data_IF_326705421726
#
_entry.id   IF_326705421726
#
_cell.length_a   1.000
_cell.length_b   1.000
_cell.length_c   1.000
_cell.angle_alpha   90.00
_cell.angle_beta   90.00
_cell.angle_gamma   90.00
#
_symmetry.space_group_name_H-M   'P 1'
#
loop_
_entity.id
_entity.type
_entity.pdbx_description
1 polymer ?
#
# COMPACT_ATOMS: atom_id res chain seq x y z
N UNK A 1 -21.86 72.41 -6.53
CA UNK A 1 -20.56 71.42 -5.57
C UNK A 1 -21.17 70.22 -5.69
N UNK A 2 -21.10 68.86 -6.51
CA UNK A 2 -21.55 67.49 -6.98
C UNK A 2 -20.38 66.74 -6.26
N UNK A 3 -21.14 65.98 -4.96
CA UNK A 3 -20.21 64.91 -4.58
C UNK A 3 -20.24 63.91 -5.16
N UNK A 4 -19.53 62.94 -5.65
CA UNK A 4 -19.15 61.84 -6.33
C UNK A 4 -19.38 60.48 -5.46
N UNK A 5 -20.48 59.77 -5.04
CA UNK A 5 -20.09 58.54 -4.06
C UNK A 5 -19.25 57.67 -4.89
N UNK A 6 -18.30 57.36 -4.47
CA UNK A 6 -18.10 55.79 -4.83
C UNK A 6 -18.53 54.85 -4.50
N UNK A 7 -19.25 53.86 -4.73
CA UNK A 7 -19.87 52.30 -4.55
C UNK A 7 -18.35 51.78 -4.66
N UNK A 8 -17.53 51.12 -3.75
CA UNK A 8 -16.90 49.95 -3.94
C UNK A 8 -17.82 48.59 -4.02
N UNK A 9 -17.87 47.89 -5.20
CA UNK A 9 -18.64 46.72 -4.63
C UNK A 9 -17.70 45.57 -3.69
N UNK A 10 -18.43 44.82 -2.80
CA UNK A 10 -17.81 43.98 -1.75
C UNK A 10 -18.01 42.73 -2.83
N UNK A 11 -17.10 42.69 -3.33
CA UNK A 11 -17.02 40.87 -3.77
C UNK A 11 -16.09 40.25 -2.57
N UNK A 12 -16.84 40.05 -1.50
CA UNK A 12 -16.85 38.56 -0.31
C UNK A 12 -16.51 37.84 -1.09
N UNK A 13 -15.17 37.10 -1.87
CA UNK A 13 -15.19 35.68 -2.59
C UNK A 13 -15.27 35.11 -1.32
N UNK A 14 -16.02 34.38 -0.51
CA UNK A 14 -16.08 33.28 0.41
C UNK A 14 -14.72 32.02 0.31
N UNK A 15 -14.11 32.31 0.81
CA UNK A 15 -12.99 31.29 0.60
C UNK A 15 -13.68 30.42 1.26
N UNK A 16 -14.13 29.67 0.40
CA UNK A 16 -14.45 27.99 0.65
C UNK A 16 -12.91 27.59 1.59
N UNK A 17 -13.36 27.71 2.95
CA UNK A 17 -12.43 26.77 3.84
C UNK A 17 -12.66 25.11 4.01
N UNK A 18 -12.43 24.72 2.85
CA UNK A 18 -12.00 23.16 2.39
C UNK A 18 -11.02 23.09 3.55
N UNK A 19 -11.28 22.53 4.83
CA UNK A 19 -10.76 21.80 5.89
C UNK A 19 -10.29 21.12 4.99
N UNK A 20 -8.76 20.51 4.85
CA UNK A 20 -8.23 19.40 4.75
C UNK A 20 -9.01 18.36 5.40
N UNK A 21 -9.04 16.96 4.77
CA UNK A 21 -9.61 15.96 5.38
C UNK A 21 -8.70 15.46 5.94
N UNK A 22 -9.55 14.96 7.10
CA UNK A 22 -8.51 14.46 8.63
C UNK A 22 -7.67 13.59 8.29
N UNK A 23 -7.77 12.59 6.91
CA UNK A 23 -7.84 11.56 7.02
C UNK A 23 -7.75 11.38 5.55
N UNK A 24 -5.99 10.51 4.63
CA UNK A 24 -6.03 10.20 3.65
C UNK A 24 -7.19 9.68 2.73
N UNK A 25 -7.41 9.89 1.35
CA UNK A 25 -8.92 9.11 0.89
C UNK A 25 -8.50 7.55 1.00
N UNK A 26 -9.84 7.20 1.04
CA UNK A 26 -9.81 5.37 1.12
C UNK A 26 -9.10 4.57 -0.36
N UNK A 27 -8.11 3.97 -0.34
CA UNK A 27 -7.79 3.23 -1.69
C UNK A 27 -7.97 1.84 -1.14
N UNK A 28 -7.30 1.09 -2.33
CA UNK A 28 -7.79 -0.37 -2.11
C UNK A 28 -6.60 -1.33 -2.57
N UNK A 29 -5.79 -1.84 -2.15
CA UNK A 29 -4.87 -2.58 -3.00
C UNK A 29 -5.95 -4.02 -3.70
N UNK A 30 -5.71 -3.94 -5.08
CA UNK A 30 -6.49 -4.12 -5.96
C UNK A 30 -5.91 -5.78 -6.21
N UNK A 31 -5.40 -6.30 -5.51
CA UNK A 31 -5.12 -7.64 -5.49
C UNK A 31 -6.26 -8.98 -4.23
N UNK A 32 -7.02 -7.95 -3.37
CA UNK A 32 -8.51 -7.96 -3.05
C UNK A 32 -9.21 -8.31 -3.58
N UNK A 33 -9.15 -7.95 -5.41
CA UNK A 33 -10.21 -8.65 -6.63
C UNK A 33 -9.41 -9.07 -7.78
N UNK A 34 -7.96 -9.41 -7.15
CA UNK A 34 -7.06 -10.50 -8.38
C UNK A 34 -8.10 -11.22 -8.79
N UNK A 35 -8.61 -11.66 -8.63
CA UNK A 35 -9.69 -13.37 -8.98
C UNK A 35 -10.72 -12.85 -10.28
N UNK A 36 -11.44 -11.54 -10.20
CA UNK A 36 -11.80 -10.36 -11.52
C UNK A 36 -10.91 -10.30 -12.38
N UNK A 37 -9.46 -9.55 -12.03
CA UNK A 37 -8.83 -8.80 -12.53
C UNK A 37 -7.64 -10.56 -13.68
N UNK A 38 -7.60 -11.32 -12.77
CA UNK A 38 -7.08 -12.19 -13.71
C UNK A 38 -7.64 -12.86 -14.58
N UNK A 39 -9.10 -12.95 -14.41
CA UNK A 39 -9.88 -14.25 -15.13
C UNK A 39 -9.70 -13.80 -16.60
N UNK A 40 -9.85 -15.40 -17.38
CA UNK A 40 -10.13 -15.40 -18.62
C UNK A 40 -10.95 -14.57 -19.40
N UNK A 41 -10.50 -13.32 -19.66
CA UNK A 41 -11.51 -12.48 -20.57
C UNK A 41 -11.80 -11.23 -19.89
N UNK A 42 -10.85 -10.93 -18.81
CA UNK A 42 -11.57 -9.97 -17.86
C UNK A 42 -11.43 -8.18 -18.61
N UNK A 43 -12.18 -7.78 -18.22
CA UNK A 43 -12.45 -6.60 -18.85
C UNK A 43 -11.81 -5.69 -17.91
N UNK A 44 -10.42 -4.88 -17.81
CA UNK A 44 -9.75 -4.46 -16.25
C UNK A 44 -10.43 -3.02 -16.12
N UNK A 45 -11.07 -2.48 -17.67
CA UNK A 45 -11.57 -1.47 -17.27
C UNK A 45 -13.07 -1.27 -16.34
N UNK A 46 -13.67 -2.25 -16.77
CA UNK A 46 -15.02 -2.14 -16.43
C UNK A 46 -14.56 -2.30 -14.61
N UNK A 47 -13.72 -3.60 -14.13
CA UNK A 47 -13.85 -4.20 -12.89
C UNK A 47 -13.02 -2.51 -11.80
N UNK A 48 -12.08 -1.39 -12.79
CA UNK A 48 -11.70 -0.62 -12.70
C UNK A 48 -12.83 0.59 -11.81
N UNK A 49 -13.69 0.51 -13.10
CA UNK A 49 -15.01 1.17 -12.78
C UNK A 49 -15.99 0.88 -11.47
N UNK A 50 -16.20 -0.34 -11.21
CA UNK A 50 -16.65 -0.92 -10.41
C UNK A 50 -16.07 -0.56 -8.84
N UNK A 51 -14.70 -0.49 -8.42
CA UNK A 51 -14.00 -0.11 -7.77
C UNK A 51 -14.06 1.52 -7.51
N UNK A 52 -14.18 1.91 -8.58
CA UNK A 52 -14.33 3.82 -8.39
C UNK A 52 -15.53 4.04 -7.88
N UNK A 53 -16.78 3.43 -8.19
CA UNK A 53 -18.15 3.29 -7.96
C UNK A 53 -18.89 2.69 -6.61
N UNK A 54 -18.00 1.93 -5.97
CA UNK A 54 -17.89 1.94 -4.21
C UNK A 54 -17.06 2.74 -3.21
N UNK A 55 -16.52 4.12 -4.49
CA UNK A 55 -16.25 5.41 -3.62
C UNK A 55 -14.66 5.08 -3.07
N UNK A 56 -13.81 4.13 -3.86
CA UNK A 56 -12.43 4.33 -4.05
C UNK A 56 -11.70 5.00 -4.79
N UNK A 57 -10.58 5.93 -4.36
CA UNK A 57 -10.59 7.27 -4.93
C UNK A 57 -8.41 6.44 -4.93
N UNK A 58 -8.09 5.78 -4.86
CA UNK A 58 -6.69 5.71 -4.78
C UNK A 58 -6.75 4.00 -4.90
N UNK A 59 -5.85 3.21 -5.83
CA UNK A 59 -5.52 1.91 -5.57
C UNK A 59 -3.69 1.70 -5.80
N UNK A 60 -3.84 0.49 -5.59
CA UNK A 60 -2.14 -0.09 -5.25
C UNK A 60 -2.35 -1.47 -6.02
N UNK A 61 -1.29 -2.00 -6.67
CA UNK A 61 -1.51 -3.12 -7.37
C UNK A 61 -0.44 -4.46 -7.04
N UNK A 62 -0.92 -5.48 -7.11
CA UNK A 62 0.40 -6.91 -6.48
C UNK A 62 0.55 -7.55 -7.62
N UNK A 63 0.71 -7.11 -8.80
CA UNK A 63 1.57 -7.46 -10.06
C UNK A 63 2.48 -7.03 -10.63
N UNK A 64 2.61 -7.03 -12.31
CA UNK A 64 3.76 -6.69 -12.80
C UNK A 64 5.48 -7.20 -12.94
N UNK A 65 5.23 -8.76 -12.08
CA UNK A 65 6.62 -9.38 -12.33
C UNK A 65 7.25 -9.69 -13.41
N UNK A 66 5.91 -9.83 -14.66
CA UNK A 66 6.43 -9.79 -16.19
C UNK A 66 6.51 -8.64 -16.98
N UNK A 67 6.33 -7.61 -16.25
CA UNK A 67 6.44 -6.14 -16.78
C UNK A 67 4.64 -6.13 -17.20
N UNK A 68 4.06 -6.69 -16.74
CA UNK A 68 2.14 -6.19 -17.15
C UNK A 68 1.69 -6.37 -16.14
N UNK A 69 0.75 -5.77 -16.04
CA UNK A 69 -0.53 -4.88 -15.14
C UNK A 69 -1.57 -5.49 -15.37
N UNK A 70 -2.54 -6.74 -15.04
CA UNK A 70 -3.41 -7.43 -15.51
C UNK A 70 -3.61 -7.27 -17.07
N UNK A 71 -2.35 -7.78 -17.27
CA UNK A 71 -1.89 -8.28 -18.81
C UNK A 71 -1.92 -6.21 -20.08
N UNK A 72 -1.98 -5.86 -19.15
CA UNK A 72 -1.63 -4.27 -19.84
C UNK A 72 -0.42 -3.55 -19.26
N UNK A 73 0.00 -2.95 -20.59
CA UNK A 73 1.86 -2.30 -20.07
C UNK A 73 0.86 -1.32 -19.20
N UNK A 74 2.17 -0.57 -17.86
CA UNK A 74 2.34 0.20 -17.18
C UNK A 74 1.30 1.70 -17.66
N UNK A 75 1.46 2.57 -18.86
CA UNK A 75 1.10 2.91 -19.29
C UNK A 75 -0.71 2.86 -19.54
N UNK A 76 -0.99 2.05 -20.07
CA UNK A 76 -2.21 1.74 -20.47
C UNK A 76 -3.25 1.28 -19.27
N UNK A 77 -2.24 0.57 -18.63
CA UNK A 77 -2.93 0.60 -17.16
C UNK A 77 -3.41 1.88 -16.33
N UNK A 78 -2.58 2.83 -16.23
CA UNK A 78 -2.51 3.77 -15.61
C UNK A 78 -3.58 4.93 -16.33
N UNK A 79 -3.93 4.89 -17.75
CA UNK A 79 -4.41 5.26 -18.47
C UNK A 79 -5.98 5.41 -18.20
N UNK A 80 -6.07 3.11 -17.84
CA UNK A 80 -7.00 3.11 -17.28
C UNK A 80 -7.95 3.41 -16.08
N UNK A 81 -7.09 3.42 -15.18
CA UNK A 81 -7.38 3.63 -14.03
C UNK A 81 -7.94 5.30 -13.85
N UNK A 82 -7.31 6.06 -14.61
CA UNK A 82 -7.14 7.92 -14.60
C UNK A 82 -8.72 7.98 -14.79
N UNK A 83 -8.77 7.13 -16.36
CA UNK A 83 -10.14 7.34 -16.91
C UNK A 83 -11.35 6.80 -15.90
N UNK A 84 -11.29 5.86 -15.46
CA UNK A 84 -12.02 5.67 -13.89
C UNK A 84 -12.44 6.51 -12.91
N UNK A 85 -11.19 7.24 -12.50
CA UNK A 85 -11.52 8.62 -11.23
C UNK A 85 -10.35 7.90 -10.72
N UNK A 86 -9.71 7.18 -10.43
CA UNK A 86 -9.09 6.25 -9.88
C UNK A 86 -6.99 6.80 -10.53
N UNK A 87 -6.40 6.93 -8.65
CA UNK A 87 -4.90 7.23 -9.08
C UNK A 87 -4.16 6.24 -8.46
N UNK A 88 -3.85 5.84 -9.47
CA UNK A 88 -2.34 4.43 -9.11
C UNK A 88 -1.29 4.87 -8.28
N UNK A 89 -1.25 4.80 -7.20
CA UNK A 89 -0.13 4.91 -5.88
C UNK A 89 1.19 4.20 -5.95
N UNK A 90 1.28 2.91 -6.66
CA UNK A 90 1.80 1.61 -5.99
C UNK A 90 2.05 0.71 -6.90
N UNK A 91 3.17 -0.47 -6.39
CA UNK A 91 2.84 -1.38 -6.56
C UNK A 91 3.62 -2.50 -5.75
N UNK A 92 3.33 -3.68 -5.50
CA UNK A 92 3.87 -4.69 -4.52
C UNK A 92 4.91 -5.54 -5.82
N UNK A 93 6.12 -5.90 -5.36
CA UNK A 93 6.59 -6.62 -5.75
C UNK A 93 7.44 -7.42 -5.24
N UNK A 94 8.33 -8.44 -5.48
CA UNK A 94 9.28 -9.24 -4.57
C UNK A 94 10.81 -8.25 -4.33
N UNK A 95 11.52 -8.64 -3.23
CA UNK A 95 12.43 -8.01 -2.55
C UNK A 95 13.44 -9.08 -3.28
N UNK A 96 14.12 -9.68 -2.18
CA UNK A 96 15.18 -10.42 -2.02
C UNK A 96 14.39 -12.00 -2.23
N UNK A 97 14.92 -12.93 -3.44
CA UNK A 97 14.53 -14.24 -3.62
C UNK A 97 14.55 -15.33 -2.66
N UNK A 98 13.22 -16.23 -1.85
CA UNK A 98 14.13 -17.20 -1.50
C UNK A 98 15.11 -17.97 -1.96
N UNK A 99 15.71 -18.32 -0.81
CA UNK A 99 16.74 -19.62 -1.48
C UNK A 99 15.58 -21.03 -1.67
N UNK A 100 15.47 -22.00 -2.77
CA UNK A 100 14.57 -22.66 -2.69
C UNK A 100 15.03 -23.33 -1.70
N UNK A 101 14.28 -24.13 -0.84
CA UNK A 101 14.51 -25.62 -0.15
C UNK A 101 14.96 -26.53 -1.01
N UNK A 102 16.21 -26.98 -0.74
CA UNK A 102 16.90 -28.37 -1.28
C UNK A 102 15.90 -29.42 -1.81
N UNK A 103 14.79 -29.34 -1.05
CA UNK A 103 13.77 -30.38 -1.35
C UNK A 103 12.31 -30.26 -2.33
N UNK A 104 12.32 -28.72 -3.29
CA UNK A 104 11.96 -28.92 -4.32
C UNK A 104 12.60 -29.29 -5.42
N UNK A 105 11.86 -30.43 -5.85
CA UNK A 105 11.83 -31.19 -6.88
C UNK A 105 11.08 -30.32 -8.29
N UNK A 106 10.25 -29.38 -8.13
CA UNK A 106 9.90 -29.12 -9.48
C UNK A 106 10.88 -28.64 -10.79
N UNK A 107 11.01 -29.48 -11.47
CA UNK A 107 11.52 -29.65 -12.83
C UNK A 107 10.93 -28.47 -13.51
N UNK A 108 10.01 -28.20 -13.45
CA UNK A 108 9.51 -27.28 -14.67
C UNK A 108 10.00 -25.40 -14.02
N UNK A 109 10.89 -25.08 -14.94
CA UNK A 109 11.56 -23.36 -14.79
C UNK A 109 10.32 -22.86 -15.07
N UNK A 110 9.39 -22.27 -13.90
CA UNK A 110 8.48 -21.25 -14.01
C UNK A 110 9.44 -20.02 -14.36
N UNK A 111 8.38 -19.37 -14.83
CA UNK A 111 9.67 -17.49 -15.87
C UNK A 111 9.65 -16.97 -14.56
N UNK A 112 10.98 -16.78 -13.86
CA UNK A 112 11.39 -15.56 -13.07
C UNK A 112 10.32 -14.40 -12.73
N UNK A 113 9.73 -14.83 -11.68
CA UNK A 113 9.07 -12.86 -11.74
C UNK A 113 10.04 -12.16 -11.52
N UNK A 114 9.88 -10.79 -12.05
CA UNK A 114 10.99 -9.61 -11.26
C UNK A 114 11.09 -9.07 -9.86
N UNK A 115 12.19 -8.96 -9.40
CA UNK A 115 12.12 -8.95 -8.05
C UNK A 115 12.93 -7.75 -7.70
N UNK A 116 13.27 -6.97 -6.57
CA UNK A 116 13.95 -5.90 -6.72
C UNK A 116 15.74 -5.98 -6.81
N UNK A 117 16.43 -7.51 -6.15
CA UNK A 117 17.27 -7.75 -6.34
C UNK A 117 18.00 -7.74 -7.56
N UNK A 118 17.44 -8.33 -8.85
CA UNK A 118 17.61 -8.14 -9.70
C UNK A 118 17.04 -7.66 -11.25
N UNK A 119 15.78 -7.11 -10.75
CA UNK A 119 15.09 -6.01 -12.07
C UNK A 119 14.87 -4.65 -11.62
N UNK A 120 15.52 -4.28 -10.69
CA UNK A 120 15.46 -3.05 -9.89
C UNK A 120 14.98 -1.55 -10.57
N UNK A 121 16.50 -1.80 -11.89
CA UNK A 121 15.71 -0.50 -12.67
C UNK A 121 14.79 -0.44 -13.59
N UNK A 122 14.20 -1.77 -14.03
CA UNK A 122 13.07 -2.29 -14.94
C UNK A 122 11.84 -2.05 -13.91
N UNK A 123 11.41 -2.63 -12.58
CA UNK A 123 10.83 -2.21 -11.72
C UNK A 123 10.31 -0.49 -11.56
N UNK A 124 11.57 0.07 -11.45
CA UNK A 124 11.34 1.60 -11.13
C UNK A 124 10.87 2.66 -12.33
N UNK A 125 11.29 1.61 -13.47
CA UNK A 125 10.86 2.32 -15.24
C UNK A 125 9.53 1.94 -15.18
N UNK A 126 9.23 0.88 -14.80
CA UNK A 126 7.71 0.86 -15.12
C UNK A 126 6.70 1.62 -14.08
N UNK A 127 7.38 1.58 -12.78
CA UNK A 127 6.51 2.65 -11.87
C UNK A 127 6.39 4.35 -12.32
N UNK A 128 7.26 4.36 -12.78
CA UNK A 128 7.52 5.86 -13.52
C UNK A 128 6.77 5.80 -14.68
N UNK A 129 6.54 4.78 -15.72
CA UNK A 129 5.89 5.39 -16.75
C UNK A 129 4.43 5.09 -16.27
N UNK A 130 3.89 4.45 -15.12
CA UNK A 130 2.41 4.40 -14.47
C UNK A 130 2.07 5.28 -13.77
N UNK A 131 3.35 6.54 -13.74
CA UNK A 131 3.08 7.22 -13.20
C UNK A 131 2.83 7.22 -11.07
N UNK A 132 3.23 6.06 -10.80
CA UNK A 132 3.14 5.52 -9.47
C UNK A 132 4.03 6.71 -8.74
N UNK A 133 3.81 7.00 -7.53
CA UNK A 133 4.61 7.82 -6.33
C UNK A 133 5.48 6.63 -5.56
N UNK A 134 4.73 5.58 -5.41
CA UNK A 134 5.76 4.58 -4.33
C UNK A 134 5.95 3.38 -5.09
N UNK A 135 7.19 2.37 -4.84
CA UNK A 135 7.66 1.18 -5.01
C UNK A 135 7.49 0.73 -3.86
N UNK A 136 6.86 -0.79 -3.59
CA UNK A 136 6.76 -1.26 -2.46
C UNK A 136 7.12 -3.05 -2.40
N UNK A 137 7.64 -3.20 -1.56
CA UNK A 137 7.94 -4.61 -1.59
C UNK A 137 7.05 -5.16 -0.54
N UNK A 138 6.45 -6.27 -1.42
CA UNK A 138 5.71 -6.77 -0.20
C UNK A 138 6.19 -8.71 0.31
N UNK A 139 6.97 -9.03 -0.02
CA UNK A 139 7.58 -10.01 0.44
C UNK A 139 9.41 -9.99 0.02
N UNK A 140 10.60 -10.49 0.87
CA UNK A 140 11.77 -10.35 0.73
C UNK A 140 12.08 -11.52 2.05
N UNK A 141 13.55 -12.30 1.50
CA UNK A 141 13.75 -13.58 2.15
C UNK A 141 14.33 -12.94 3.57
N UNK A 142 13.93 -13.64 4.73
CA UNK A 142 14.08 -13.18 6.42
C UNK A 142 14.49 -14.07 7.29
N UNK A 143 14.37 -15.36 6.87
CA UNK A 143 14.40 -16.59 7.65
C UNK A 143 15.98 -16.73 8.56
N UNK A 144 16.30 -16.17 8.03
CA UNK A 144 18.04 -15.81 8.58
C UNK A 144 18.44 -14.68 8.59
N UNK A 145 19.28 -14.12 10.17
CA UNK A 145 19.91 -12.60 10.03
C UNK A 145 20.52 -12.43 8.52
N UNK A 146 21.71 -13.30 8.02
CA UNK A 146 22.39 -13.05 6.47
C UNK A 146 21.39 -12.73 5.95
N UNK A 147 19.94 -13.09 6.04
CA UNK A 147 18.91 -12.99 4.74
C UNK A 147 18.39 -11.41 5.22
N UNK A 148 17.97 -11.24 6.51
CA UNK A 148 17.43 -9.90 6.77
C UNK A 148 18.66 -8.74 6.17
N UNK A 149 19.94 -9.03 6.72
CA UNK A 149 20.74 -8.20 6.32
C UNK A 149 20.79 -7.94 4.54
N UNK A 150 21.04 -9.15 3.76
CA UNK A 150 20.89 -8.54 2.48
C UNK A 150 19.35 -8.10 1.90
N UNK A 151 18.38 -8.44 2.46
CA UNK A 151 17.35 -7.78 2.61
C UNK A 151 17.06 -5.87 2.54
N UNK A 152 17.91 -5.61 3.66
CA UNK A 152 18.14 -4.46 4.10
C UNK A 152 18.80 -3.77 2.84
N UNK A 153 19.94 -4.23 2.54
CA UNK A 153 20.81 -4.38 1.33
C UNK A 153 19.88 -3.60 0.21
N UNK A 154 19.13 -4.43 -0.25
CA UNK A 154 18.25 -4.39 -1.34
C UNK A 154 17.45 -3.53 -1.53
N UNK A 155 16.83 -3.34 -0.20
CA UNK A 155 16.17 -2.03 0.12
C UNK A 155 16.63 -0.63 0.39
N UNK A 156 18.14 -0.38 0.47
CA UNK A 156 18.47 1.00 0.44
C UNK A 156 18.62 1.16 -0.92
N UNK A 157 19.09 0.02 -1.79
CA UNK A 157 19.37 0.71 -3.49
C UNK A 157 18.07 0.99 -3.94
N UNK A 158 16.49 0.12 -3.62
CA UNK A 158 15.66 0.44 -4.06
C UNK A 158 15.50 1.56 -3.39
N UNK A 159 15.16 2.55 -2.65
CA UNK A 159 15.04 3.95 -1.65
C UNK A 159 16.01 4.55 -2.59
N UNK A 160 16.99 4.76 -2.72
CA UNK A 160 17.89 5.41 -3.47
C UNK A 160 17.53 5.65 -5.05
N UNK A 161 17.18 4.16 -5.73
CA UNK A 161 16.89 4.27 -7.06
C UNK A 161 15.31 5.10 -7.12
N UNK A 162 14.33 4.70 -6.37
CA UNK A 162 12.96 5.46 -6.10
C UNK A 162 13.23 6.99 -6.15
N UNK A 163 13.86 7.92 -5.17
CA UNK A 163 14.23 8.86 -5.14
C UNK A 163 14.63 9.51 -6.36
N UNK A 164 15.60 8.65 -7.01
CA UNK A 164 16.31 9.70 -8.37
C UNK A 164 15.44 9.84 -9.16
N UNK A 165 14.31 8.86 -9.29
CA UNK A 165 12.86 9.14 -9.81
C UNK A 165 11.90 9.43 -9.17
N UNK A 166 12.17 10.74 -8.63
CA UNK A 166 11.02 11.27 -7.72
C UNK A 166 9.86 10.22 -7.30
N UNK A 167 10.62 9.43 -6.94
CA UNK A 167 9.57 7.98 -6.13
C UNK A 167 9.64 7.90 -5.16
N UNK A 168 8.64 7.30 -4.00
CA UNK A 168 9.34 6.48 -2.66
C UNK A 168 9.31 5.37 -2.83
N UNK A 169 10.07 4.63 -1.44
CA UNK A 169 10.05 3.36 -1.64
C UNK A 169 9.51 3.19 0.15
N UNK A 170 8.72 1.88 0.25
CA UNK A 170 8.39 1.05 1.18
C UNK A 170 8.49 -0.67 1.52
N UNK A 171 8.73 -0.79 2.55
CA UNK A 171 8.78 -2.22 2.96
C UNK A 171 7.17 -2.81 3.45
N UNK A 172 6.50 -3.49 2.86
CA UNK A 172 4.72 -3.93 3.15
C UNK A 172 5.33 -5.05 4.39
N UNK A 173 4.60 -5.40 5.72
CA UNK A 173 5.15 -6.65 6.25
C UNK A 173 3.87 -7.62 6.97
N UNK A 174 4.06 -8.45 6.54
CA UNK A 174 3.30 -9.69 7.27
C UNK A 174 3.70 -9.82 8.35
N UNK A 175 3.41 -10.88 9.25
CA UNK A 175 3.28 -11.90 10.57
C UNK A 175 4.29 -11.92 11.23
N UNK A 176 5.16 -12.32 10.06
CA UNK A 176 6.68 -13.27 9.99
C UNK A 176 7.74 -12.09 10.18
N UNK A 177 7.68 -10.58 9.68
CA UNK A 177 8.62 -10.05 10.17
C UNK A 177 8.57 -9.38 11.25
N UNK A 178 7.87 -9.61 12.62
CA UNK A 178 8.02 -9.39 14.05
C UNK A 178 8.23 -10.98 14.58
N UNK A 179 8.99 -11.80 13.96
CA UNK A 179 9.56 -13.39 14.54
C UNK A 179 10.85 -12.83 14.92
N UNK A 180 11.17 -13.75 15.73
CA UNK A 180 13.04 -13.50 16.13
C UNK A 180 13.69 -14.26 15.37
N UNK A 181 14.45 -13.60 14.90
CA UNK A 181 15.86 -14.19 14.61
C UNK A 181 17.18 -14.05 14.87
N UNK A 182 17.33 -15.17 15.22
CA UNK A 182 19.00 -14.91 16.14
C UNK A 182 18.78 -13.61 16.64
N UNK A 183 17.73 -13.30 17.61
CA UNK A 183 17.96 -12.13 18.51
C UNK A 183 17.20 -10.73 18.47
N UNK A 184 17.00 -10.56 16.53
CA UNK A 184 16.82 -9.53 15.65
C UNK A 184 14.97 -10.03 15.37
N UNK A 185 14.51 -8.82 14.73
CA UNK A 185 13.18 -9.21 14.06
C UNK A 185 13.57 -8.36 12.81
N UNK A 186 12.89 -8.86 11.76
CA UNK A 186 13.18 -7.99 10.57
C UNK A 186 12.60 -6.65 10.30
N UNK A 187 11.53 -6.68 10.66
CA UNK A 187 10.76 -5.08 11.10
C UNK A 187 11.77 -4.22 11.94
N UNK A 188 12.26 -4.49 12.73
CA UNK A 188 13.20 -3.95 13.93
C UNK A 188 14.37 -3.41 12.67
N UNK A 189 14.76 -4.53 12.01
CA UNK A 189 16.13 -4.28 11.64
C UNK A 189 16.50 -3.49 10.53
N UNK A 190 15.36 -3.40 9.49
CA UNK A 190 14.92 -2.77 8.28
C UNK A 190 15.15 -1.07 9.03
N UNK A 191 14.27 -0.93 9.80
CA UNK A 191 13.70 0.52 10.63
C UNK A 191 15.19 0.74 11.18
N UNK A 192 15.94 0.33 11.70
CA UNK A 192 17.27 0.95 12.11
C UNK A 192 18.56 0.64 11.26
N UNK A 193 18.47 -0.13 10.91
CA UNK A 193 19.90 -0.04 9.79
C UNK A 193 19.26 0.65 8.36
N UNK A 194 18.45 1.07 7.84
CA UNK A 194 18.35 1.82 6.54
C UNK A 194 18.02 3.51 6.82
N UNK A 195 17.90 3.94 6.43
CA UNK A 195 17.90 5.30 6.14
C UNK A 195 16.35 5.60 6.30
N UNK A 196 15.95 6.68 7.14
CA UNK A 196 14.83 6.73 7.45
C UNK A 196 13.68 7.57 6.30
N UNK A 197 14.75 8.32 5.81
CA UNK A 197 14.24 9.10 4.43
C UNK A 197 14.01 8.27 2.91
N UNK A 198 14.52 7.22 3.43
CA UNK A 198 14.44 6.89 1.57
C UNK A 198 14.07 5.34 1.83
N UNK A 199 13.90 4.18 2.99
CA UNK A 199 12.97 3.25 3.12
C UNK A 199 12.12 3.51 4.26
N UNK A 200 10.63 3.55 4.04
CA UNK A 200 9.77 3.87 4.80
C UNK A 200 8.76 2.24 4.95
N UNK A 201 7.99 1.98 5.70
CA UNK A 201 7.34 0.77 5.95
C UNK A 201 5.45 1.56 4.79
N UNK A 202 5.01 0.44 4.47
CA UNK A 202 3.76 -0.16 4.36
C UNK A 202 3.39 -0.77 5.45
N UNK A 203 2.60 -0.16 6.61
CA UNK A 203 2.34 -1.01 7.95
C UNK A 203 0.79 -2.11 7.55
N UNK A 204 0.93 -3.21 7.51
CA UNK A 204 -0.43 -3.55 7.36
C UNK A 204 -0.94 -3.98 9.32
N UNK A 205 -1.89 -3.00 9.63
CA UNK A 205 -2.68 -3.02 10.57
C UNK A 205 -2.93 -4.16 10.97
N UNK A 206 -3.32 -5.47 10.31
CA UNK A 206 -4.36 -6.34 10.71
C UNK A 206 -2.75 -7.56 11.02
N UNK A 207 -1.99 -7.51 10.10
CA UNK A 207 -0.67 -8.87 10.09
C UNK A 207 0.32 -7.98 11.39
N UNK A 208 -0.13 -6.84 11.75
CA UNK A 208 1.36 -6.49 13.20
C UNK A 208 0.10 -6.93 14.33
N UNK A 209 -1.16 -6.65 14.37
CA UNK A 209 -2.17 -6.85 15.34
C UNK A 209 -1.83 -8.82 15.53
N UNK A 210 -1.84 -9.44 14.40
CA UNK A 210 -1.81 -10.85 14.63
C UNK A 210 -0.21 -10.95 15.35
N UNK A 211 0.69 -10.57 14.76
CA UNK A 211 1.77 -10.45 15.11
C UNK A 211 1.97 -10.01 17.00
N UNK A 212 0.76 -9.76 17.72
CA UNK A 212 0.80 -8.95 19.09
C UNK A 212 1.34 -7.70 19.41
N UNK A 213 1.27 -6.89 18.21
CA UNK A 213 2.01 -5.45 18.14
C UNK A 213 0.73 -4.50 18.46
N UNK A 214 0.95 -3.50 18.90
CA UNK A 214 -0.08 -2.61 18.55
C UNK A 214 0.51 -1.62 18.22
N UNK A 215 0.13 -1.33 16.89
CA UNK A 215 0.33 -0.30 15.91
C UNK A 215 0.49 1.01 16.44
N UNK A 216 -0.60 1.85 17.07
CA UNK A 216 0.26 3.03 18.24
C UNK A 216 1.04 2.93 18.64
N UNK A 217 1.98 1.99 19.11
CA UNK A 217 3.10 1.92 19.95
C UNK A 217 4.32 1.61 18.89
N UNK A 218 4.27 1.24 18.00
CA UNK A 218 4.96 1.03 16.75
C UNK A 218 4.81 2.36 15.70
N UNK A 219 4.07 3.65 15.94
CA UNK A 219 4.04 4.78 15.65
C UNK A 219 5.14 5.54 16.81
N UNK A 220 5.07 5.46 18.05
CA UNK A 220 5.50 6.00 18.69
C UNK A 220 7.21 5.61 18.64
N UNK A 221 7.33 4.35 18.73
CA UNK A 221 9.12 3.69 18.50
C UNK A 221 9.62 4.43 17.37
N UNK A 222 8.62 4.59 16.17
CA UNK A 222 9.06 4.76 14.86
C UNK A 222 8.39 6.06 13.86
N UNK A 223 8.20 7.08 14.49
CA UNK A 223 7.12 8.41 14.05
C UNK A 223 7.62 8.75 12.58
N UNK A 224 6.64 8.53 11.82
CA UNK A 224 7.06 9.20 10.41
C UNK A 224 7.57 8.53 9.67
N UNK A 225 7.45 6.63 9.77
CA UNK A 225 8.07 5.93 9.39
C UNK A 225 6.52 5.20 8.20
N UNK A 226 5.68 4.97 8.49
CA UNK A 226 4.44 4.40 8.14
C UNK A 226 3.69 5.42 7.48
N UNK A 227 4.06 5.79 6.18
CA UNK A 227 3.36 6.63 5.22
C UNK A 227 1.84 6.17 4.27
N UNK A 228 2.17 4.33 4.28
CA UNK A 228 1.58 3.85 3.85
C UNK A 228 0.72 2.98 5.23
N UNK A 229 -0.39 2.63 4.96
CA UNK A 229 -1.23 1.39 5.37
C UNK A 229 -1.96 0.46 4.74
N UNK A 230 -2.13 -0.48 4.84
CA UNK A 230 -3.39 -1.87 4.51
C UNK A 230 -4.43 -1.46 5.86
N UNK A 231 -5.20 -0.98 5.66
CA UNK A 231 -6.39 -1.39 6.28
C UNK A 231 -7.33 -3.03 6.32
N UNK A 232 -6.33 -3.54 6.93
CA UNK A 232 -7.08 -5.26 6.73
C UNK A 232 -7.36 -5.54 8.15
N UNK A 233 -8.40 -6.35 8.15
CA UNK A 233 -9.22 -6.71 9.82
C UNK A 233 -9.08 -8.29 9.65
N UNK A 234 -9.35 -9.01 10.78
CA UNK A 234 -8.91 -10.45 11.03
C UNK A 234 -10.07 -10.95 12.14
N UNK A 235 -10.83 -11.59 11.65
CA UNK A 235 -11.83 -12.44 12.00
C UNK A 235 -11.70 -12.69 13.64
N UNK A 236 -12.30 -12.43 14.64
CA UNK A 236 -11.90 -12.36 16.11
C UNK A 236 -11.46 -14.11 16.66
N UNK A 237 -12.66 -15.08 15.87
CA UNK A 237 -12.46 -16.51 16.34
C UNK A 237 -11.37 -17.13 15.43
N UNK A 238 -11.05 -16.81 13.80
CA UNK A 238 -10.31 -17.77 13.15
C UNK A 238 -8.80 -17.16 13.30
N UNK A 239 -8.80 -15.83 12.71
CA UNK A 239 -8.07 -15.16 12.34
C UNK A 239 -7.60 -14.70 10.73
N UNK A 240 -8.75 -15.34 10.52
CA UNK A 240 -8.91 -14.95 8.71
C UNK A 240 -9.25 -13.83 8.27
N UNK A 241 -8.38 -13.19 7.48
CA UNK A 241 -8.86 -12.10 6.65
C UNK A 241 -10.32 -11.66 6.43
N UNK A 242 -11.34 -10.39 6.98
CA UNK A 242 -12.73 -10.62 6.69
C UNK A 242 -12.76 -8.75 6.39
N UNK A 243 -13.79 -8.50 5.87
CA UNK A 243 -14.30 -6.83 5.92
C UNK A 243 -13.80 -6.21 6.81
N UNK A 244 -13.22 -5.14 6.94
CA UNK A 244 -12.95 -4.39 8.16
C UNK A 244 -14.13 -3.45 8.83
N UNK A 245 -13.89 -3.82 10.14
CA UNK A 245 -14.93 -3.45 10.90
C UNK A 245 -15.88 -4.39 11.34
N UNK A 246 -15.69 -5.64 11.32
CA UNK A 246 -15.90 -6.82 11.63
C UNK A 246 -15.00 -7.61 12.25
N UNK A 247 -14.12 -7.70 12.52
CA UNK A 247 -13.14 -8.42 13.24
C UNK A 247 -12.23 -7.44 14.75
N UNK A 248 -11.09 -7.60 14.72
CA UNK A 248 -10.44 -7.31 15.93
C UNK A 248 -9.36 -6.15 15.96
N UNK A 249 -9.45 -5.84 15.04
CA UNK A 249 -8.19 -4.83 14.78
C UNK A 249 -9.04 -3.35 15.09
N UNK A 250 -8.20 -2.49 16.27
CA UNK A 250 -9.08 -1.10 16.69
C UNK A 250 -8.60 -0.01 15.89
N UNK A 251 -9.30 0.14 14.75
CA UNK A 251 -9.42 1.08 13.74
C UNK A 251 -9.46 2.65 14.43
N UNK A 252 -10.43 2.63 15.61
CA UNK A 252 -10.51 3.97 15.81
C UNK A 252 -9.93 4.37 16.61
N UNK A 253 -8.72 3.75 17.56
CA UNK A 253 -7.90 3.99 18.22
C UNK A 253 -6.43 4.37 17.35
N UNK A 254 -6.60 3.27 15.83
CA UNK A 254 -5.21 3.85 15.83
C UNK A 254 -5.22 4.68 14.75
N UNK A 255 -6.52 4.86 13.90
CA UNK A 255 -6.76 6.15 13.13
C UNK A 255 -6.78 7.97 14.04
N UNK A 256 -7.25 7.65 15.49
CA UNK A 256 -6.72 8.77 16.08
C UNK A 256 -5.46 9.18 16.18
N UNK A 257 -4.53 8.02 16.10
CA UNK A 257 -3.09 8.30 16.32
C UNK A 257 -2.45 8.50 14.85
N UNK A 258 -3.00 8.64 13.92
CA UNK A 258 -2.41 8.77 12.46
C UNK A 258 -1.28 9.44 12.48
N UNK A 259 -1.62 10.30 12.94
CA UNK A 259 -0.20 11.57 12.90
C UNK A 259 0.67 11.52 13.04
N UNK A 260 1.33 10.42 14.16
CA UNK A 260 2.27 9.70 14.62
C UNK A 260 2.85 9.02 13.65
N UNK A 261 1.90 8.33 12.62
CA UNK A 261 2.71 7.31 11.58
C UNK A 261 3.07 8.26 10.97
N UNK A 262 2.47 9.12 10.45
CA UNK A 262 2.96 9.99 9.16
C UNK A 262 2.21 9.45 7.66
N UNK A 263 1.04 8.81 8.54
CA UNK A 263 -0.04 8.46 6.83
C UNK A 263 0.06 9.30 6.00
N UNK A 264 0.10 8.93 4.56
CA UNK A 264 -0.44 9.09 3.74
C UNK A 264 -1.42 8.65 2.74
N UNK A 265 -1.33 7.28 2.75
CA UNK A 265 -2.42 7.03 1.87
C UNK A 265 -2.52 5.52 2.54
N UNK A 266 -3.91 5.29 2.43
CA UNK A 266 -4.40 3.72 2.91
C UNK A 266 -5.00 2.87 2.61
N UNK A 267 -4.81 2.08 1.96
CA UNK A 267 -5.61 0.74 1.13
C UNK A 267 -6.07 -0.46 1.55
N UNK A 268 -7.45 -0.03 1.66
CA UNK A 268 -8.33 -1.57 2.31
C UNK A 268 -7.57 -2.79 1.39
N UNK A 269 -7.19 -3.86 2.52
CA UNK A 269 -6.75 -5.21 1.55
C UNK A 269 -7.66 -6.59 2.33
N UNK A 270 -7.88 -7.37 1.41
CA UNK A 270 -8.96 -8.56 1.77
C UNK A 270 -8.70 -9.85 0.82
N UNK A 271 -7.32 -10.49 1.90
CA UNK A 271 -6.96 -11.96 1.02
C UNK A 271 -8.88 -12.63 1.41
N UNK A 272 -9.16 -13.30 0.12
CA UNK A 272 -10.29 -14.19 0.43
C UNK A 272 -11.23 -13.63 -0.28
N UNK A 273 -11.55 -12.37 -0.65
CA UNK A 273 -12.16 -11.65 -1.06
C UNK A 273 -13.42 -12.19 -1.99
N UNK A 274 -14.82 -12.40 -1.69
CA UNK A 274 -15.35 -13.05 -2.71
C UNK A 274 -16.34 -12.57 -4.37
N UNK A 275 -16.27 -11.15 -3.32
CA UNK A 275 -17.33 -10.18 -4.66
C UNK A 275 -16.77 -8.97 -4.54
N UNK A 276 -17.17 -7.88 -5.28
CA UNK A 276 -16.81 -6.10 -4.89
C UNK A 276 -18.09 -5.62 -3.43
N UNK A 277 -18.24 -6.47 -3.22
CA UNK A 277 -19.76 -6.05 -1.43
C UNK A 277 -18.44 -6.22 -0.48
N UNK A 278 -17.61 -7.27 -1.09
CA UNK A 278 -17.08 -7.40 0.58
C UNK A 278 -15.94 -5.79 0.85
N UNK A 279 -15.42 -5.72 -0.54
CA UNK A 279 -14.64 -4.08 -0.09
C UNK A 279 -15.31 -2.91 -0.15
N UNK A 280 -16.56 -3.14 -0.51
CA UNK A 280 -17.72 -1.96 -0.55
C UNK A 280 -18.03 -1.93 1.08
N UNK A 281 -18.40 -3.27 1.59
CA UNK A 281 -18.59 -2.86 3.13
C UNK A 281 -17.37 -2.51 3.95
N UNK A 282 -16.64 -2.85 3.97
CA UNK A 282 -15.42 -2.04 4.35
C UNK A 282 -15.42 -0.31 3.83
N UNK A 283 -15.32 -0.25 2.81
CA UNK A 283 -15.27 1.29 2.55
C UNK A 283 -16.91 2.00 3.36
N UNK A 284 -18.02 1.26 3.01
CA UNK A 284 -18.82 1.83 4.01
C UNK A 284 -18.87 1.92 5.55
N UNK A 285 -17.99 0.68 6.30
CA UNK A 285 -17.36 0.91 7.39
C UNK A 285 -16.53 2.13 7.65
N UNK A 286 -15.67 2.26 7.27
CA UNK A 286 -14.69 3.42 7.12
C UNK A 286 -15.35 4.68 6.81
N UNK A 287 -16.15 4.88 6.34
CA UNK A 287 -17.16 6.19 5.92
C UNK A 287 -17.96 6.57 7.58
N UNK A 288 -18.48 5.61 7.85
CA UNK A 288 -19.72 5.83 8.89
C UNK A 288 -18.81 6.27 10.30
N UNK A 289 -17.84 5.15 10.44
CA UNK A 289 -16.77 4.99 11.60
C UNK A 289 -15.68 5.84 12.20
N UNK A 290 -15.17 6.02 10.62
CA UNK A 290 -13.63 6.83 11.20
C UNK A 290 -13.30 7.90 10.30
N UNK A 291 -14.26 8.69 8.80
CA UNK A 291 -14.10 9.60 8.23
C UNK A 291 -15.57 10.71 8.64
N UNK A 292 -16.09 10.64 9.50
CA UNK A 292 -17.38 11.46 9.77
C UNK A 292 -16.48 12.85 10.31
#
# INVERSE_FOLDING_TARGET
MLAIGSSIPNWIVARDSSIAPKYPPVGLQVYTLGFLLNAPGADTRSILKQIADIGIKEIETATGGNGLYYGQKPKVFAEMAKDTGLKWIGNHIGGLPRTPAASATSTAARPRSRNLRDNIQEIVDDAAEGGCSWVICSSSAISTLDEIKRTAEVFVKAGDLAEQNNMRFAYHNHQSEFDQIEGVTAFDYVLTNTDKKKVFMELDLAWATAAGQDPVALFKKYPGRFPLWHVKDLDKTTGRPCPVGTGKVDFKHIFTNSKLSGVEHTFIEQDGAKNIDDPASSVQWLKNNIYK
#
